data_IF_752720519280
#
_entry.id   IF_752720519280
#
_cell.length_a   1.000
_cell.length_b   1.000
_cell.length_c   1.000
_cell.angle_alpha   90.00
_cell.angle_beta   90.00
_cell.angle_gamma   90.00
#
_symmetry.space_group_name_H-M   'P 1'
#
loop_
_entity.id
_entity.type
_entity.pdbx_description
1 polymer ?
#
# COMPACT_ATOMS: atom_id res chain seq x y z
N UNK A 1 15.35 -21.42 15.31
CA UNK A 1 15.74 -20.52 16.30
C UNK A 1 15.37 -20.49 18.12
N UNK A 2 14.18 -21.31 18.33
CA UNK A 2 13.99 -21.83 19.75
C UNK A 2 14.28 -23.52 19.80
N UNK A 3 15.08 -23.90 19.57
CA UNK A 3 15.55 -25.31 19.44
C UNK A 3 16.50 -25.31 20.95
N UNK A 4 17.06 -24.47 21.43
CA UNK A 4 17.94 -24.64 22.98
C UNK A 4 16.67 -24.75 23.58
N UNK A 5 15.70 -24.32 23.74
CA UNK A 5 14.84 -23.44 25.26
C UNK A 5 14.17 -25.04 25.43
N UNK A 6 13.89 -26.40 24.58
CA UNK A 6 13.44 -27.33 25.20
C UNK A 6 11.30 -27.18 24.99
N UNK A 7 11.14 -27.76 26.41
CA UNK A 7 9.65 -28.08 26.54
C UNK A 7 9.34 -26.34 26.57
N UNK A 8 9.54 -25.00 27.25
CA UNK A 8 9.57 -24.07 26.91
C UNK A 8 9.68 -23.41 25.93
N UNK A 9 10.46 -23.43 24.63
CA UNK A 9 10.63 -23.62 23.34
C UNK A 9 9.19 -23.68 22.41
N UNK A 10 8.91 -25.11 22.77
CA UNK A 10 7.54 -25.52 22.26
C UNK A 10 6.13 -24.18 22.64
N UNK A 11 6.08 -24.10 23.73
CA UNK A 11 4.97 -23.26 24.33
C UNK A 11 5.20 -22.34 23.85
N UNK A 12 6.58 -21.33 23.66
CA UNK A 12 6.43 -19.96 22.95
C UNK A 12 5.94 -20.28 21.05
N UNK A 13 6.26 -20.85 21.02
CA UNK A 13 5.72 -21.38 19.35
C UNK A 13 4.85 -21.57 19.25
N UNK A 14 4.26 -22.33 20.11
CA UNK A 14 2.22 -22.56 20.19
C UNK A 14 1.76 -20.58 20.03
N UNK A 15 2.15 -19.99 21.15
CA UNK A 15 1.71 -18.49 20.99
C UNK A 15 1.88 -17.73 19.99
N UNK A 16 3.07 -17.96 19.74
CA UNK A 16 3.55 -17.30 18.30
C UNK A 16 2.98 -17.62 16.91
N UNK A 17 2.46 -18.70 17.05
CA UNK A 17 1.58 -19.36 15.72
C UNK A 17 0.14 -18.67 16.03
N UNK A 18 -0.34 -18.27 17.51
CA UNK A 18 -1.98 -18.09 17.09
C UNK A 18 -1.57 -16.49 17.18
N UNK A 19 -1.02 -15.58 17.85
CA UNK A 19 -0.79 -14.12 17.23
C UNK A 19 -0.45 -13.89 15.38
N UNK A 20 0.34 -15.16 14.81
CA UNK A 20 0.66 -14.89 13.17
C UNK A 20 -0.85 -15.18 12.75
N UNK A 21 -1.65 -15.83 13.09
CA UNK A 21 -3.16 -16.46 12.71
C UNK A 21 -4.13 -15.25 13.08
N UNK A 22 -4.08 -14.83 14.06
CA UNK A 22 -4.68 -13.49 14.63
C UNK A 22 -4.62 -12.60 13.36
N UNK A 23 -3.02 -12.27 13.16
CA UNK A 23 -2.74 -11.00 12.44
C UNK A 23 -3.04 -11.57 11.16
N UNK A 24 -2.83 -12.52 10.68
CA UNK A 24 -3.27 -13.28 9.27
C UNK A 24 -4.71 -13.09 8.64
N UNK A 25 -5.52 -13.23 9.69
CA UNK A 25 -6.97 -13.37 9.66
C UNK A 25 -7.49 -12.11 9.16
N UNK A 26 -6.73 -11.26 10.15
CA UNK A 26 -7.12 -9.21 10.12
C UNK A 26 -6.83 -9.24 8.45
N UNK A 27 -5.85 -9.68 8.28
CA UNK A 27 -5.41 -9.12 6.47
C UNK A 27 -5.95 -9.59 5.83
N UNK A 28 -6.56 -11.11 5.35
CA UNK A 28 -7.11 -11.65 4.76
C UNK A 28 -8.02 -11.08 4.59
N UNK A 29 -9.11 -10.76 6.20
CA UNK A 29 -10.28 -9.98 6.38
C UNK A 29 -10.21 -8.93 5.40
N UNK A 30 -9.34 -7.88 5.38
CA UNK A 30 -9.19 -6.61 4.53
C UNK A 30 -9.18 -6.77 3.13
N UNK A 31 -8.25 -7.42 2.63
CA UNK A 31 -8.26 -8.04 1.17
C UNK A 31 -9.11 -7.92 0.59
N UNK A 32 -10.10 -9.25 1.07
CA UNK A 32 -11.44 -10.04 0.45
C UNK A 32 -12.39 -8.82 0.57
N UNK A 33 -12.26 -7.74 1.39
CA UNK A 33 -13.35 -6.66 1.24
C UNK A 33 -12.89 -5.58 0.16
N UNK A 34 -11.50 -5.46 0.28
CA UNK A 34 -11.14 -4.19 -1.04
C UNK A 34 -11.57 -5.02 -2.46
N UNK A 35 -11.47 -6.28 -2.54
CA UNK A 35 -11.80 -6.99 -3.71
C UNK A 35 -13.38 -6.55 -3.89
N UNK A 36 -14.29 -6.82 -3.56
CA UNK A 36 -15.75 -6.18 -3.22
C UNK A 36 -15.84 -5.03 -3.44
N UNK A 37 -15.43 -3.86 -2.33
CA UNK A 37 -14.99 -2.40 -2.61
C UNK A 37 -14.88 -1.83 -4.18
N UNK A 38 -13.36 -2.35 -4.56
CA UNK A 38 -12.98 -2.26 -6.10
C UNK A 38 -13.64 -2.55 -7.16
N UNK A 39 -14.21 -4.03 -7.37
CA UNK A 39 -15.09 -4.21 -7.94
C UNK A 39 -16.64 -4.53 -7.90
N UNK A 40 -17.56 -3.40 -8.10
CA UNK A 40 -18.73 -3.37 -7.38
C UNK A 40 -19.71 -5.18 -8.01
N UNK A 41 -19.57 -5.45 -8.97
CA UNK A 41 -19.82 -7.09 -9.73
C UNK A 41 -19.46 -8.12 -8.86
N UNK A 42 -18.27 -8.24 -8.00
CA UNK A 42 -17.19 -8.81 -7.44
C UNK A 42 -18.16 -9.45 -5.95
N UNK A 43 -19.05 -8.24 -5.15
CA UNK A 43 -19.86 -8.40 -4.50
C UNK A 43 -20.75 -9.50 -4.54
N UNK A 44 -21.09 -9.82 -5.94
CA UNK A 44 -21.83 -11.13 -5.55
C UNK A 44 -21.22 -12.94 -5.33
N UNK A 45 -19.88 -12.42 -5.69
CA UNK A 45 -19.38 -13.66 -5.48
C UNK A 45 -19.25 -14.33 -3.75
N UNK A 46 -19.48 -15.27 -3.34
CA UNK A 46 -18.99 -15.47 -1.78
C UNK A 46 -17.52 -14.89 -1.41
N UNK A 47 -17.68 -14.49 -0.44
CA UNK A 47 -16.65 -13.91 0.03
C UNK A 47 -14.97 -15.19 0.18
N UNK A 48 -15.53 -16.14 0.87
CA UNK A 48 -14.72 -17.35 1.41
C UNK A 48 -14.00 -17.92 0.03
N UNK A 49 -14.26 -17.58 -1.36
CA UNK A 49 -13.88 -17.88 -2.45
C UNK A 49 -12.29 -16.91 -2.61
N UNK A 50 -12.64 -16.19 -2.44
CA UNK A 50 -11.75 -14.49 -2.82
C UNK A 50 -10.44 -15.10 -1.80
N UNK A 51 -10.80 -15.53 -0.32
CA UNK A 51 -9.88 -16.03 0.53
C UNK A 51 -9.41 -17.20 0.15
N UNK A 52 -9.82 -17.92 -0.10
CA UNK A 52 -9.44 -19.49 -0.79
C UNK A 52 -7.87 -18.99 -2.15
N UNK A 53 -8.23 -18.14 -3.02
CA UNK A 53 -7.44 -17.70 -3.98
C UNK A 53 -6.32 -16.96 -3.61
N UNK A 54 -6.44 -16.02 -2.89
CA UNK A 54 -5.44 -15.59 -2.00
C UNK A 54 -4.49 -15.71 -1.40
N UNK A 55 -4.80 -16.84 -0.52
CA UNK A 55 -4.44 -18.16 0.42
C UNK A 55 -3.34 -19.25 -0.96
N UNK A 56 -4.40 -19.46 -1.99
CA UNK A 56 -3.51 -20.47 -2.53
C UNK A 56 -2.58 -19.74 -3.39
N UNK A 57 -2.57 -18.68 -3.95
CA UNK A 57 -1.87 -17.44 -4.62
C UNK A 57 -0.16 -17.27 -3.12
N UNK A 58 -0.77 -17.00 -1.87
CA UNK A 58 0.11 -16.77 -1.36
C UNK A 58 1.21 -17.97 -0.94
N UNK A 59 0.73 -19.06 -0.51
CA UNK A 59 0.99 -20.45 -0.59
C UNK A 59 2.53 -20.45 -0.90
N UNK A 60 2.75 -20.76 -2.35
CA UNK A 60 4.33 -20.54 -3.08
C UNK A 60 4.89 -19.49 -3.12
N UNK A 61 4.51 -18.06 -2.49
CA UNK A 61 4.87 -17.00 -2.75
C UNK A 61 5.82 -17.37 -0.95
N UNK A 62 5.47 -17.55 -0.61
CA UNK A 62 5.85 -17.68 1.26
C UNK A 62 7.06 -18.86 0.77
N UNK A 63 6.69 -19.70 0.28
CA UNK A 63 7.66 -20.83 0.43
C UNK A 63 8.90 -20.39 -0.26
N UNK A 64 9.16 -19.40 -1.53
CA UNK A 64 10.47 -19.09 -2.36
C UNK A 64 10.90 -17.71 -1.31
N UNK A 65 9.56 -17.20 -0.42
CA UNK A 65 10.07 -15.94 0.41
C UNK A 65 10.95 -16.31 1.72
N UNK A 66 10.75 -17.64 1.97
CA UNK A 66 11.37 -18.47 3.25
C UNK A 66 12.83 -18.94 2.93
N UNK A 67 12.99 -18.79 1.48
CA UNK A 67 14.52 -19.43 1.26
C UNK A 67 15.53 -18.39 1.86
N UNK A 68 15.32 -17.17 1.17
CA UNK A 68 15.85 -15.92 1.62
C UNK A 68 15.22 -15.06 2.60
N UNK A 69 14.58 -15.15 3.47
CA UNK A 69 13.53 -14.78 4.72
C UNK A 69 13.79 -13.40 4.67
N UNK A 70 15.31 -12.82 5.30
CA UNK A 70 15.65 -11.19 5.48
C UNK A 70 15.43 -10.56 4.58
N UNK A 71 16.71 -11.42 3.73
CA UNK A 71 16.55 -10.08 1.96
C UNK A 71 14.96 -10.25 1.53
N UNK A 72 14.23 -11.34 0.98
CA UNK A 72 13.13 -10.75 1.05
C UNK A 72 12.29 -10.10 1.59
N UNK A 73 12.21 -9.84 3.15
CA UNK A 73 11.09 -8.96 4.18
C UNK A 73 11.91 -7.71 3.72
N UNK A 74 13.32 -7.45 3.45
CA UNK A 74 13.70 -6.10 3.35
C UNK A 74 13.03 -5.15 2.13
N UNK A 75 13.02 -6.47 1.04
CA UNK A 75 12.96 -5.85 -0.03
C UNK A 75 11.01 -5.84 0.29
N UNK A 76 10.43 -6.41 0.47
CA UNK A 76 8.81 -6.69 0.46
C UNK A 76 8.64 -4.94 1.37
N UNK A 77 9.00 -5.00 2.40
CA UNK A 77 8.62 -3.88 3.57
C UNK A 77 9.12 -3.10 2.41
N UNK A 78 10.35 -2.14 2.14
CA UNK A 78 10.67 -0.96 1.51
C UNK A 78 9.69 -0.81 0.31
N UNK A 79 9.16 -1.69 -0.09
CA UNK A 79 8.28 -1.18 -1.47
C UNK A 79 7.16 -1.19 -0.92
N UNK A 80 6.51 -1.61 -0.02
CA UNK A 80 5.59 -1.56 0.84
C UNK A 80 5.64 0.38 1.60
N UNK A 81 6.83 0.40 2.10
CA UNK A 81 7.07 1.66 2.47
C UNK A 81 7.11 2.85 1.27
N UNK A 82 7.83 2.52 -0.23
CA UNK A 82 7.40 3.87 -1.02
C UNK A 82 5.83 3.67 -1.41
N UNK A 83 4.99 2.76 -1.34
CA UNK A 83 3.87 2.83 -1.94
C UNK A 83 3.05 3.87 -0.83
N UNK A 84 3.40 3.39 0.70
CA UNK A 84 2.72 4.06 1.41
C UNK A 84 3.33 5.62 1.84
N UNK A 85 4.39 5.94 1.05
CA UNK A 85 5.09 7.19 1.42
C UNK A 85 4.41 7.97 0.23
N UNK A 86 4.46 7.44 -0.87
CA UNK A 86 3.69 8.28 -2.24
C UNK A 86 2.12 8.26 -1.41
N UNK A 87 0.99 7.58 -1.24
CA UNK A 87 0.18 7.48 -0.77
C UNK A 87 -0.49 8.50 0.80
N UNK A 88 0.43 8.55 1.56
CA UNK A 88 0.50 9.68 2.48
C UNK A 88 0.98 11.05 1.97
N UNK A 89 1.77 11.17 1.29
CA UNK A 89 2.25 12.61 0.36
C UNK A 89 1.06 13.35 -0.34
N UNK A 90 0.32 12.53 -1.04
CA UNK A 90 -1.05 12.77 -1.88
C UNK A 90 -2.08 13.22 -0.90
N UNK A 91 -2.63 12.01 0.65
CA UNK A 91 -3.47 12.33 0.85
C UNK A 91 -3.25 13.72 1.68
N UNK A 92 -1.76 14.03 2.16
CA UNK A 92 -1.38 15.00 3.30
C UNK A 92 -1.74 17.04 2.36
N UNK A 93 -1.31 16.47 1.06
CA UNK A 93 -1.99 17.67 0.31
C UNK A 93 -3.04 18.08 -0.16
N UNK A 94 -4.35 17.06 -0.31
CA UNK A 94 -5.74 17.08 -0.16
C UNK A 94 -5.97 17.48 0.68
N UNK A 95 -5.57 17.11 1.93
CA UNK A 95 -6.44 17.05 2.80
C UNK A 95 -6.22 18.83 3.82
N UNK A 96 -4.86 18.89 3.52
CA UNK A 96 -4.02 20.47 4.52
C UNK A 96 -4.42 21.27 3.51
N UNK A 97 -4.20 21.45 2.23
CA UNK A 97 -4.33 22.19 0.70
C UNK A 97 -5.95 22.54 0.35
N UNK A 98 -6.09 21.51 -0.30
CA UNK A 98 -7.41 21.51 -0.91
C UNK A 98 -8.85 22.19 0.17
N UNK A 99 -8.64 20.99 0.85
CA UNK A 99 -9.62 20.59 2.14
C UNK A 99 -9.41 21.76 3.16
N UNK A 100 -8.28 22.14 3.38
CA UNK A 100 -8.01 22.69 4.01
C UNK A 100 -8.30 22.64 5.98
N UNK A 101 -8.23 21.08 5.83
CA UNK A 101 -8.64 20.31 7.45
C UNK A 101 -9.95 20.86 7.61
N UNK A 102 -10.80 20.84 6.68
CA UNK A 102 -12.24 20.92 6.91
C UNK A 102 -12.80 19.63 6.92
N UNK A 103 -13.27 18.69 8.16
CA UNK A 103 -13.87 17.56 7.55
C UNK A 103 -14.97 17.30 7.43
N UNK A 104 -15.99 18.62 7.32
CA UNK A 104 -17.40 18.89 7.39
C UNK A 104 -17.45 19.11 5.47
N UNK A 105 -16.43 19.01 4.66
CA UNK A 105 -16.29 18.75 3.52
C UNK A 105 -16.47 17.11 2.63
N UNK A 106 -16.43 16.39 3.62
CA UNK A 106 -16.11 14.55 3.29
C UNK A 106 -18.20 15.08 3.65
N UNK A 107 -18.96 15.18 2.61
CA UNK A 107 -20.23 14.96 2.33
C UNK A 107 -19.99 13.00 2.54
N UNK A 108 -20.21 12.61 3.55
CA UNK A 108 -20.84 10.93 3.74
C UNK A 108 -22.00 10.12 3.27
N UNK A 109 -22.92 11.53 2.62
CA UNK A 109 -24.07 10.71 1.40
C UNK A 109 -23.64 10.10 0.06
N UNK A 110 -22.66 11.23 0.47
CA UNK A 110 -21.96 11.13 -1.49
C UNK A 110 -20.58 9.50 -1.36
N UNK A 111 -20.70 8.91 -0.56
CA UNK A 111 -19.65 7.89 -0.24
C UNK A 111 -19.49 6.93 -1.42
N UNK A 112 -20.95 6.45 -1.73
CA UNK A 112 -21.25 5.60 -3.07
C UNK A 112 -21.49 6.15 -4.17
N UNK A 113 -22.10 7.34 -4.28
CA UNK A 113 -22.06 7.99 -5.75
C UNK A 113 -21.20 8.23 -6.17
N UNK A 114 -20.27 7.98 -7.38
CA UNK A 114 -19.46 8.19 -8.43
C UNK A 114 -19.70 9.27 -9.10
N UNK A 115 -20.73 9.81 -9.46
CA UNK A 115 -20.85 10.59 -10.16
C UNK A 115 -20.46 12.38 -8.68
N UNK A 116 -20.56 12.16 -7.78
CA UNK A 116 -20.44 13.30 -6.71
C UNK A 116 -19.16 13.10 -6.22
N UNK A 117 -18.26 11.54 -6.49
CA UNK A 117 -17.13 12.20 -5.98
C UNK A 117 -15.75 12.64 -6.92
N UNK A 118 -14.38 13.53 -6.97
CA UNK A 118 -13.74 13.56 -7.54
C UNK A 118 -12.56 12.56 -8.34
N UNK A 119 -12.59 12.80 -9.82
CA UNK A 119 -12.24 11.54 -10.61
C UNK A 119 -11.21 10.71 -9.90
N UNK A 120 -10.53 11.68 -8.96
CA UNK A 120 -9.20 10.12 -8.68
C UNK A 120 -8.32 10.12 -9.67
N UNK A 121 -8.32 10.55 -10.95
CA UNK A 121 -7.20 10.93 -11.82
C UNK A 121 -6.10 11.32 -11.51
N UNK A 122 -6.05 12.47 -11.11
CA UNK A 122 -5.36 13.40 -10.20
C UNK A 122 -4.39 12.53 -9.36
N UNK A 123 -5.34 11.73 -8.43
CA UNK A 123 -4.36 11.29 -7.55
C UNK A 123 -3.62 9.87 -7.80
N UNK A 124 -3.79 9.08 -9.21
CA UNK A 124 -3.54 8.18 -9.48
C UNK A 124 -1.87 8.63 -10.83
N UNK A 125 -2.59 9.81 -11.24
CA UNK A 125 -1.63 10.10 -12.04
C UNK A 125 -0.76 10.86 -11.16
N UNK A 126 -0.93 11.24 -10.22
CA UNK A 126 0.56 11.65 -9.62
C UNK A 126 1.33 10.56 -8.64
N UNK A 127 0.28 9.86 -8.21
CA UNK A 127 1.08 8.22 -7.88
C UNK A 127 1.84 7.51 -8.66
N UNK A 128 1.26 7.43 -9.86
CA UNK A 128 2.45 6.52 -10.88
C UNK A 128 3.56 7.70 -11.85
N UNK A 129 3.09 8.63 -11.74
CA UNK A 129 4.04 9.85 -11.72
C UNK A 129 5.53 9.80 -10.88
N UNK A 130 4.89 10.32 -9.56
CA UNK A 130 6.07 9.85 -8.73
C UNK A 130 6.86 8.78 -8.31
N UNK A 131 6.58 7.12 -8.92
CA UNK A 131 7.25 6.25 -9.24
C UNK A 131 8.10 6.39 -10.36
N UNK A 132 8.48 7.19 -11.67
CA UNK A 132 9.13 7.14 -12.64
C UNK A 132 10.77 7.89 -12.09
N UNK A 133 10.38 8.29 -10.55
CA UNK A 133 11.43 8.99 -10.03
C UNK A 133 12.24 8.58 -8.67
N UNK A 134 11.10 7.37 -8.34
CA UNK A 134 11.45 6.61 -6.91
C UNK A 134 11.55 5.35 -7.59
N UNK A 135 12.04 4.80 -8.80
CA UNK A 135 12.69 3.69 -9.60
C UNK A 135 14.42 3.92 -9.76
N UNK A 136 14.56 5.20 -10.13
CA UNK A 136 16.43 5.18 -9.89
C UNK A 136 16.45 5.85 -8.72
N UNK A 137 15.54 5.99 -7.66
CA UNK A 137 16.16 6.91 -5.84
C UNK A 137 16.30 5.66 -5.07
N UNK A 138 15.43 4.17 -5.52
CA UNK A 138 15.60 2.64 -4.57
C UNK A 138 17.12 2.18 -4.98
N UNK A 139 17.21 1.29 -4.08
CA UNK A 139 18.18 0.40 -3.34
C UNK A 139 17.73 -0.70 -2.90
N UNK A 140 17.41 -1.66 -3.58
CA UNK A 140 16.74 -2.52 -3.00
C UNK A 140 17.71 -4.03 -3.99
N UNK A 141 17.83 -5.18 -3.02
CA UNK A 141 18.33 -6.11 -3.64
C UNK A 141 18.11 -6.81 -4.83
N UNK A 142 17.21 -6.51 -5.49
CA UNK A 142 16.78 -6.78 -6.90
C UNK A 142 16.97 -5.58 -8.02
N UNK A 143 17.41 -4.69 -7.80
CA UNK A 143 17.17 -3.20 -8.21
C UNK A 143 18.07 -1.98 -7.47
N UNK A 144 19.09 -1.47 -7.64
CA UNK A 144 19.98 -0.13 -7.51
C UNK A 144 20.04 0.62 -8.61
N UNK A 145 19.31 2.04 -8.51
CA UNK A 145 19.18 2.69 -9.26
C UNK A 145 20.25 3.65 -9.70
N UNK A 146 20.49 4.44 -10.48
CA UNK A 146 21.78 5.49 -10.69
C UNK A 146 21.73 6.69 -9.70
N UNK A 147 20.63 6.52 -8.84
CA UNK A 147 20.83 8.23 -7.75
C UNK A 147 20.96 7.32 -6.39
N UNK A 148 20.58 5.51 -6.53
CA UNK A 148 20.94 5.31 -5.57
C UNK A 148 22.39 4.81 -5.00
N UNK A 149 23.04 4.40 -6.22
CA UNK A 149 24.47 4.29 -5.88
C UNK A 149 25.54 4.92 -5.38
N UNK A 150 25.23 6.27 -5.38
CA UNK A 150 25.48 7.76 -4.57
C UNK A 150 25.02 8.08 -3.80
N UNK A 151 23.90 8.00 -3.22
CA UNK A 151 23.32 8.51 -1.88
C UNK A 151 22.86 7.60 -1.33
N UNK A 152 22.92 6.14 -1.43
CA UNK A 152 21.65 5.07 -0.76
C UNK A 152 19.97 5.39 -1.05
N UNK A 153 19.58 4.38 0.01
CA UNK A 153 18.05 4.50 -0.48
C UNK A 153 17.39 5.42 0.47
N UNK A 154 17.26 5.95 -0.70
CA UNK A 154 16.25 7.62 -0.17
C UNK A 154 14.87 7.37 -1.10
N UNK A 155 14.72 6.18 -1.32
CA UNK A 155 13.45 6.16 -2.33
C UNK A 155 12.41 6.43 -1.59
N UNK A 156 11.57 6.24 -0.18
CA UNK A 156 10.70 6.57 0.69
C UNK A 156 10.86 8.18 0.28
N UNK A 157 11.34 8.96 1.33
CA UNK A 157 11.75 10.81 1.18
C UNK A 157 11.18 11.13 0.16
N UNK A 158 11.87 10.68 -1.09
CA UNK A 158 11.71 10.80 -2.33
C UNK A 158 9.85 10.94 -3.01
N UNK A 159 10.05 9.87 -2.54
CA UNK A 159 8.40 9.38 -2.91
C UNK A 159 6.98 10.45 -2.21
N UNK A 160 8.03 10.59 -0.50
CA UNK A 160 6.90 11.57 -0.42
C UNK A 160 6.87 13.06 -0.93
N UNK A 161 7.84 13.17 -1.37
CA UNK A 161 7.79 14.89 -2.01
C UNK A 161 7.46 15.24 -2.97
N UNK A 162 7.93 14.24 -4.07
CA UNK A 162 7.58 13.90 -5.48
C UNK A 162 5.97 13.85 -5.83
N UNK A 163 5.61 12.87 -4.81
CA UNK A 163 3.62 12.90 -4.44
C UNK A 163 2.82 13.80 -4.37
N UNK A 164 3.87 14.88 -3.22
CA UNK A 164 3.32 15.77 -2.84
C UNK A 164 2.84 17.24 -4.23
N UNK A 165 4.32 17.06 -4.11
CA UNK A 165 4.79 18.17 -5.59
C UNK A 165 4.28 18.07 -6.87
N UNK A 166 4.02 16.72 -7.57
CA UNK A 166 3.12 16.27 -8.70
C UNK A 166 1.57 16.84 -8.57
N UNK A 167 1.29 16.19 -7.19
CA UNK A 167 0.09 15.71 -6.97
C UNK A 167 -0.74 17.92 -6.83
N UNK A 168 0.09 18.77 -6.64
CA UNK A 168 -0.59 20.17 -6.70
C UNK A 168 -1.14 20.87 -8.32
N UNK A 169 -0.23 20.52 -8.94
CA UNK A 169 -0.36 21.24 -10.68
C UNK A 169 -1.35 19.55 -10.98
N UNK A 170 -1.47 18.52 -11.05
CA UNK A 170 -2.42 17.76 -11.26
C UNK A 170 -3.79 18.16 -10.93
N UNK A 171 -3.71 18.21 -9.59
CA UNK A 171 -5.29 18.80 -9.12
C UNK A 171 -5.89 20.01 -9.34
N UNK A 172 -4.75 20.78 -9.51
CA UNK A 172 -5.04 22.14 -9.87
C UNK A 172 -5.94 22.17 -11.58
N UNK A 173 -5.48 21.17 -12.37
CA UNK A 173 -5.68 20.77 -13.62
C UNK A 173 -7.25 20.14 -13.43
N UNK A 174 -7.28 19.21 -12.78
CA UNK A 174 -8.69 18.68 -12.90
C UNK A 174 -9.72 19.48 -12.55
N UNK A 175 -9.40 20.63 -11.34
CA UNK A 175 -10.44 21.45 -11.13
C UNK A 175 -11.02 22.06 -11.98
N UNK A 176 -9.68 22.68 -12.59
CA UNK A 176 -10.19 23.80 -14.14
C UNK A 176 -10.50 23.15 -15.09
N UNK A 177 -10.25 21.69 -15.58
CA UNK A 177 -10.82 20.92 -16.46
C UNK A 177 -12.28 20.43 -15.95
N UNK A 178 -12.64 19.65 -14.65
CA UNK A 178 -14.07 19.17 -14.53
C UNK A 178 -14.99 20.87 -13.96
N UNK A 179 -14.53 21.74 -13.65
CA UNK A 179 -14.85 23.13 -12.81
C UNK A 179 -15.84 22.35 -11.78
N UNK A 180 -15.60 22.41 -11.05
CA UNK A 180 -15.26 21.30 -9.74
C UNK A 180 -14.34 21.42 -8.42
#
# INVERSE_FOLDING_TARGET
>A
MLSPAGGFGKLVVVVLAFTLLGNVSGTLYAITLNFQTFIPWLTRVPRYIFSVIVTAIMIPVAIKAADDFFLSLENFVALIGYWSASFVGIVLIDYFLFRKGISKLYDHRLWNISSGLPSGAAALGAGILSFGLVIPCMAQAWWTGPIAETTGDIGFEVAIILSATFYLPLRYLEQKILHR
#
